data_IF_151402922928
#
_entry.id   IF_151402922928
#
_cell.length_a   1.000
_cell.length_b   1.000
_cell.length_c   1.000
_cell.angle_alpha   90.00
_cell.angle_beta   90.00
_cell.angle_gamma   90.00
#
_symmetry.space_group_name_H-M   'P 1'
#
loop_
_entity.id
_entity.type
_entity.pdbx_description
1 polymer ?
#
# COMPACT_ATOMS: atom_id res chain seq x y z
N UNK A 1 -1.08 -5.24 28.87
CA UNK A 1 -0.80 -5.32 27.56
C UNK A 1 1.16 -4.49 27.58
N UNK A 2 1.63 -4.94 27.33
CA UNK A 2 2.89 -4.28 27.14
C UNK A 2 3.52 -4.60 25.46
N UNK A 3 3.06 -2.90 24.76
CA UNK A 3 3.74 -2.55 24.14
C UNK A 3 5.51 -2.78 23.59
N UNK A 4 5.75 -3.08 22.94
CA UNK A 4 7.21 -2.78 22.07
C UNK A 4 7.70 -1.71 22.34
N UNK A 5 8.97 -1.48 23.15
CA UNK A 5 9.58 0.28 23.07
C UNK A 5 9.65 1.10 21.77
N UNK A 6 9.96 0.08 21.09
CA UNK A 6 10.38 0.59 19.52
C UNK A 6 9.04 0.81 18.17
N UNK A 7 8.00 0.03 19.30
CA UNK A 7 6.85 -0.16 17.94
C UNK A 7 6.29 1.13 17.16
N UNK A 8 6.29 2.21 17.67
CA UNK A 8 6.53 3.81 16.58
C UNK A 8 6.79 3.75 15.47
N UNK A 9 8.14 3.30 15.49
CA UNK A 9 9.09 3.30 14.77
C UNK A 9 8.85 1.80 13.45
N UNK A 10 8.51 1.54 13.95
CA UNK A 10 8.52 -0.44 13.21
C UNK A 10 6.93 -0.70 13.04
N UNK A 11 5.83 0.25 13.41
CA UNK A 11 4.33 -0.44 13.23
C UNK A 11 4.30 -0.13 11.42
N UNK A 12 5.23 1.10 10.99
CA UNK A 12 5.10 1.64 9.39
C UNK A 12 5.51 0.06 8.48
N UNK A 13 6.75 -0.25 8.91
CA UNK A 13 7.51 -1.05 7.75
C UNK A 13 6.37 -2.75 8.53
N UNK A 14 5.84 -2.88 9.46
CA UNK A 14 5.29 -3.86 9.84
C UNK A 14 4.17 -3.69 8.69
N UNK A 15 3.00 -2.58 8.86
CA UNK A 15 2.22 -2.67 7.90
C UNK A 15 2.27 -2.82 6.70
N UNK A 16 3.28 -2.26 6.22
CA UNK A 16 3.97 -2.13 4.54
C UNK A 16 4.21 -3.80 4.61
N UNK A 17 5.05 -4.62 5.35
CA UNK A 17 5.28 -5.90 4.92
C UNK A 17 3.73 -6.64 4.76
N UNK A 18 2.81 -6.55 5.44
CA UNK A 18 1.76 -7.05 5.82
C UNK A 18 0.72 -6.86 4.67
N UNK A 19 0.73 -5.31 4.28
CA UNK A 19 -0.10 -5.18 3.03
C UNK A 19 0.47 -5.94 1.92
N UNK A 20 1.75 -5.85 1.00
CA UNK A 20 2.95 -6.22 0.24
C UNK A 20 2.33 -7.61 0.31
N UNK A 21 2.24 -8.75 1.20
CA UNK A 21 2.18 -9.90 1.36
C UNK A 21 0.79 -10.44 0.97
N UNK A 22 -0.28 -9.63 1.47
CA UNK A 22 -1.76 -9.51 1.11
C UNK A 22 -1.92 -9.59 0.05
N UNK A 23 -1.38 -8.50 -0.76
CA UNK A 23 -1.61 -8.11 -2.38
C UNK A 23 -0.94 -8.96 -3.67
N UNK A 24 0.50 -9.54 -3.06
CA UNK A 24 1.07 -10.44 -3.54
C UNK A 24 0.76 -11.91 -3.74
N UNK A 25 -0.21 -11.68 -2.64
CA UNK A 25 -0.80 -13.45 -2.60
C UNK A 25 -1.71 -13.73 -3.38
N UNK A 26 -2.70 -12.35 -3.57
CA UNK A 26 -3.87 -12.67 -3.93
C UNK A 26 -4.04 -11.94 -5.07
N UNK A 27 -3.97 -12.19 -6.95
CA UNK A 27 -3.79 -11.55 -7.87
C UNK A 27 -4.75 -10.69 -7.77
N UNK A 28 -6.18 -11.27 -7.77
CA UNK A 28 -7.18 -9.94 -7.91
C UNK A 28 -7.31 -8.72 -6.95
N UNK A 29 -6.76 -9.17 -6.37
CA UNK A 29 -6.64 -7.64 -5.05
C UNK A 29 -5.44 -6.70 -5.50
N UNK A 30 -4.22 -7.22 -6.02
CA UNK A 30 -3.18 -6.83 -7.13
C UNK A 30 -3.53 -6.03 -7.99
N UNK A 31 -4.83 -6.51 -9.06
CA UNK A 31 -5.30 -6.18 -10.08
C UNK A 31 -6.33 -5.05 -9.97
N UNK A 32 -7.64 -5.13 -8.49
CA UNK A 32 -8.04 -3.79 -7.75
C UNK A 32 -6.98 -2.83 -7.10
N UNK A 33 -6.12 -3.07 -7.06
CA UNK A 33 -4.82 -2.27 -6.29
C UNK A 33 -5.03 -1.55 -7.88
N UNK A 34 -3.93 -1.77 -8.37
CA UNK A 34 -3.87 -1.41 -10.00
C UNK A 34 -5.14 -0.14 -10.59
N UNK A 35 -5.75 -0.80 -10.50
CA UNK A 35 -7.54 -0.27 -11.16
C UNK A 35 -7.73 1.26 -10.58
N UNK A 36 -6.50 1.62 -9.27
CA UNK A 36 -6.85 2.68 -8.56
C UNK A 36 -6.34 3.49 -9.16
N UNK A 37 -4.89 3.01 -10.13
CA UNK A 37 -4.12 4.49 -10.79
C UNK A 37 -4.69 5.77 -11.04
N UNK A 38 -3.92 6.34 -10.71
CA UNK A 38 -4.70 8.05 -11.19
C UNK A 38 -5.12 8.51 -9.66
N UNK A 39 -5.92 7.78 -8.79
CA UNK A 39 -6.82 8.36 -7.70
C UNK A 39 -6.36 8.02 -6.21
N UNK A 40 -6.26 9.26 -5.52
CA UNK A 40 -5.70 9.01 -4.22
C UNK A 40 -6.92 8.12 -2.95
N UNK A 41 -5.93 7.38 -2.45
CA UNK A 41 -6.82 6.35 -1.75
C UNK A 41 -6.61 7.33 -0.07
N UNK A 42 -7.85 7.02 0.41
CA UNK A 42 -7.94 7.65 1.53
C UNK A 42 -8.80 6.35 2.94
N UNK A 43 -8.38 6.11 3.85
CA UNK A 43 -8.99 5.27 4.73
C UNK A 43 -10.33 6.32 5.65
N UNK A 44 -10.89 6.00 4.81
CA UNK A 44 -12.38 7.16 5.61
C UNK A 44 -12.54 6.85 7.20
N UNK A 45 -11.83 6.25 8.06
CA UNK A 45 -12.05 6.85 9.73
C UNK A 45 -12.08 7.86 10.15
N UNK A 46 -13.33 8.49 10.64
CA UNK A 46 -13.69 9.31 11.53
C UNK A 46 -12.73 9.76 12.38
N UNK A 47 -12.49 8.52 13.30
CA UNK A 47 -11.31 8.34 14.29
C UNK A 47 -9.94 7.92 14.37
N UNK A 48 -9.59 7.56 13.39
CA UNK A 48 -8.14 7.07 13.10
C UNK A 48 -7.52 7.93 12.50
N UNK A 49 -6.43 9.04 12.94
CA UNK A 49 -5.53 10.25 12.49
C UNK A 49 -4.62 9.59 12.28
N UNK A 50 -4.28 8.80 12.15
CA UNK A 50 -2.77 7.85 12.03
C UNK A 50 -3.12 7.17 10.80
N UNK A 51 -3.72 6.02 10.70
CA UNK A 51 -3.81 5.63 9.54
C UNK A 51 -4.44 6.13 8.45
N UNK A 52 -5.71 6.79 9.48
CA UNK A 52 -6.56 6.87 8.35
C UNK A 52 -7.36 8.78 8.42
N UNK A 53 -7.76 9.16 7.30
CA UNK A 53 -8.19 10.60 6.63
C UNK A 53 -8.40 11.46 7.93
N UNK A 54 -8.89 10.79 8.98
CA UNK A 54 -9.66 11.62 10.34
C UNK A 54 -10.95 12.07 9.68
N UNK A 55 -12.15 12.88 10.26
CA UNK A 55 -13.36 13.27 10.47
C UNK A 55 -13.45 14.44 8.99
N UNK A 56 -12.20 15.43 9.34
CA UNK A 56 -12.12 16.65 8.97
C UNK A 56 -11.13 16.40 7.99
N UNK A 57 -10.31 14.99 7.62
CA UNK A 57 -9.30 15.35 6.79
C UNK A 57 -8.07 15.33 7.33
N UNK A 58 -7.84 15.61 8.57
CA UNK A 58 -6.65 16.26 9.84
C UNK A 58 -5.82 14.38 10.04
N UNK A 59 -6.36 13.83 9.40
CA UNK A 59 -5.49 12.45 9.77
C UNK A 59 -4.86 12.24 8.46
N UNK A 60 -3.20 11.05 8.90
CA UNK A 60 -2.28 11.23 8.35
C UNK A 60 -2.15 10.36 7.13
N UNK A 61 -3.15 9.58 6.96
CA UNK A 61 -3.70 8.90 5.88
C UNK A 61 -2.60 7.26 5.60
N UNK A 62 -1.86 7.21 7.09
CA UNK A 62 -0.39 6.16 6.53
C UNK A 62 -0.85 4.74 5.79
N UNK A 63 -1.92 4.34 6.06
CA UNK A 63 -2.59 3.37 5.27
C UNK A 63 -2.72 3.82 3.70
N UNK A 64 -3.27 4.81 3.50
CA UNK A 64 -3.64 5.32 1.75
C UNK A 64 -2.24 5.60 1.04
N UNK A 65 -1.37 6.01 1.85
CA UNK A 65 -0.26 6.65 1.36
C UNK A 65 0.75 5.43 1.38
N UNK A 66 0.65 4.03 1.92
CA UNK A 66 1.45 2.78 1.70
C UNK A 66 0.77 2.28 1.04
N UNK A 67 -0.13 1.78 0.54
CA UNK A 67 -1.21 1.39 -0.50
C UNK A 67 -1.22 1.99 -1.89
N UNK A 68 -0.61 3.45 -1.90
CA UNK A 68 -0.09 3.79 -3.05
C UNK A 68 1.33 3.53 -3.38
N UNK A 69 1.90 3.54 -2.49
CA UNK A 69 3.48 3.02 -2.51
C UNK A 69 3.38 1.74 -3.19
N UNK A 70 2.67 0.48 -3.09
CA UNK A 70 2.84 -0.73 -3.16
C UNK A 70 1.81 -0.91 -4.30
N UNK A 71 0.99 0.28 -4.66
CA UNK A 71 0.68 0.00 -6.29
C UNK A 71 1.43 0.67 -6.88
N UNK A 72 2.12 1.97 -6.81
CA UNK A 72 3.72 2.32 -7.99
C UNK A 72 4.73 0.93 -8.15
N UNK A 73 5.15 0.40 -6.73
CA UNK A 73 5.71 -0.83 -7.08
C UNK A 73 5.06 -1.74 -8.51
N UNK A 74 3.87 -2.11 -8.31
CA UNK A 74 3.47 -3.38 -8.81
C UNK A 74 2.91 -2.95 -10.53
N UNK A 75 3.10 -1.52 -10.32
CA UNK A 75 3.02 -0.85 -12.22
C UNK A 75 4.04 -0.65 -12.50
N UNK A 76 5.76 -0.95 -11.93
CA UNK A 76 6.43 -0.56 -12.14
C UNK A 76 6.61 -1.97 -12.76
N UNK A 77 6.59 -3.31 -11.75
CA UNK A 77 6.85 -4.56 -12.19
C UNK A 77 6.73 -5.26 -13.17
N UNK A 78 5.21 -4.91 -13.48
CA UNK A 78 4.35 -4.95 -14.60
C UNK A 78 4.68 -4.50 -15.98
N UNK A 79 5.63 -3.24 -15.70
CA UNK A 79 6.45 -2.63 -16.94
C UNK A 79 7.59 -3.74 -17.67
N UNK A 80 8.25 -3.96 -16.25
CA UNK A 80 9.53 -4.37 -16.47
C UNK A 80 9.46 -5.58 -17.37
N UNK A 81 8.44 -6.13 -16.77
CA UNK A 81 8.15 -8.09 -17.60
C UNK A 81 7.94 -7.99 -18.59
N UNK A 82 8.03 -6.94 -19.53
CA UNK A 82 7.23 -6.95 -20.70
C UNK A 82 8.83 -6.67 -21.59
N UNK A 83 9.60 -6.31 -21.05
CA UNK A 83 10.72 -5.89 -22.00
C UNK A 83 11.70 -7.11 -21.66
N UNK A 84 11.85 -8.33 -21.07
CA UNK A 84 12.29 -9.59 -21.55
C UNK A 84 11.76 -10.82 -22.62
N UNK A 85 10.69 -10.35 -22.61
CA UNK A 85 10.03 -11.58 -23.29
C UNK A 85 10.56 -11.04 -25.19
N UNK A 86 10.95 -10.12 -25.40
CA UNK A 86 11.77 -9.53 -26.54
C UNK A 86 13.14 -9.99 -27.32
N UNK A 87 13.77 -10.89 -26.66
CA UNK A 87 15.20 -11.03 -27.17
C UNK A 87 15.30 -12.72 -27.14
N UNK A 88 13.85 -13.25 -27.57
CA UNK A 88 14.23 -14.70 -27.98
C UNK A 88 13.92 -15.10 -29.17
N UNK A 89 14.54 -14.13 -30.52
CA UNK A 89 14.10 -14.82 -32.05
C UNK A 89 15.69 -15.11 -32.38
#
# INVERSE_FOLDING_TARGET
MRIRPEWDNMKIDVMYSALKCKFSTYPHLSSMLVSTAGSVLVEASPHDLFWGGGREGEGLNYLGRLLMKLRSEFIEESSSSSESSSLAV
#
